data_IF_436446243671
#
_entry.id   IF_436446243671
#
_cell.length_a   1.000
_cell.length_b   1.000
_cell.length_c   1.000
_cell.angle_alpha   90.00
_cell.angle_beta   90.00
_cell.angle_gamma   90.00
#
_symmetry.space_group_name_H-M   'P 1'
#
loop_
_entity.id
_entity.type
_entity.pdbx_description
1 polymer ?
#
# COMPACT_ATOMS: atom_id res chain seq x y z
N UNK A 1 5.07 10.67 -0.77
CA UNK A 1 4.18 10.45 -1.84
C UNK A 1 4.31 10.23 -3.39
N UNK A 2 3.78 9.09 -3.62
CA UNK A 2 3.92 8.70 -5.07
C UNK A 2 2.70 8.97 -6.41
N UNK A 3 2.91 10.45 -6.82
CA UNK A 3 1.82 10.60 -7.56
C UNK A 3 1.22 9.75 -9.25
N UNK A 4 1.02 8.76 -8.56
CA UNK A 4 0.53 7.48 -9.93
C UNK A 4 -1.11 7.49 -10.03
N UNK A 5 -1.74 7.81 -8.60
CA UNK A 5 -3.44 7.57 -8.91
C UNK A 5 -4.04 8.40 -7.93
N UNK A 6 -5.17 9.21 -8.56
CA UNK A 6 -5.57 10.27 -7.48
C UNK A 6 -6.53 9.67 -6.82
N UNK A 7 -7.20 8.84 -7.12
CA UNK A 7 -9.03 8.08 -6.78
C UNK A 7 -8.67 8.12 -5.05
N UNK A 8 -7.99 7.79 -4.43
CA UNK A 8 -7.99 7.60 -2.77
C UNK A 8 -7.11 8.71 -2.61
N UNK A 9 -6.20 9.63 -3.38
CA UNK A 9 -5.03 10.60 -2.66
C UNK A 9 -5.04 11.43 -1.83
N UNK A 10 -5.71 12.38 -1.78
CA UNK A 10 -6.33 12.88 -1.01
C UNK A 10 -6.59 12.57 0.54
N UNK A 11 -7.57 11.60 0.44
CA UNK A 11 -8.30 10.62 1.80
C UNK A 11 -7.15 10.48 2.48
N UNK A 12 -6.31 9.76 1.82
CA UNK A 12 -5.16 8.59 2.84
C UNK A 12 -3.92 9.81 3.14
N UNK A 13 -3.89 10.63 2.37
CA UNK A 13 -2.43 11.67 2.33
C UNK A 13 -3.32 12.84 3.74
N UNK A 14 -4.74 12.74 3.90
CA UNK A 14 -5.07 13.76 4.71
C UNK A 14 -4.96 13.21 6.33
N UNK A 15 -4.68 11.91 6.66
CA UNK A 15 -5.10 10.91 7.66
C UNK A 15 -3.49 11.56 8.35
N UNK A 16 -2.34 11.33 7.34
CA UNK A 16 -1.22 11.22 7.69
C UNK A 16 -0.01 12.41 7.53
N UNK A 17 -1.02 13.88 6.84
CA UNK A 17 -0.59 14.53 6.93
C UNK A 17 -0.23 15.90 7.95
N UNK A 18 -1.49 15.67 9.26
CA UNK A 18 -0.96 16.06 10.65
C UNK A 18 0.32 15.81 11.29
N UNK A 19 0.49 14.76 10.81
CA UNK A 19 1.45 13.93 11.65
C UNK A 19 3.53 14.09 10.67
N UNK A 20 3.32 14.86 9.50
CA UNK A 20 4.20 15.08 8.46
C UNK A 20 4.97 16.49 8.73
N UNK A 21 6.58 16.39 9.23
CA UNK A 21 7.25 17.44 9.18
C UNK A 21 7.87 18.33 8.01
N UNK A 22 7.83 16.86 6.85
CA UNK A 22 8.05 17.15 5.25
C UNK A 22 7.21 16.25 4.40
N UNK A 23 6.98 16.62 3.36
CA UNK A 23 6.09 15.96 2.54
C UNK A 23 6.93 16.16 1.36
N UNK A 24 7.75 14.83 0.48
CA UNK A 24 8.43 14.80 -0.56
C UNK A 24 7.64 14.35 -1.77
N UNK A 25 7.54 14.38 -2.88
CA UNK A 25 6.71 14.35 -3.85
C UNK A 25 7.61 13.50 -4.70
N UNK A 26 8.50 12.81 -5.45
CA UNK A 26 9.11 12.36 -6.73
C UNK A 26 8.04 12.28 -8.02
N UNK A 27 8.25 13.39 -8.60
CA UNK A 27 7.61 13.59 -9.75
C UNK A 27 7.45 12.86 -10.90
N UNK A 28 7.19 12.38 -11.77
CA UNK A 28 7.70 11.80 -13.00
C UNK A 28 7.75 13.04 -14.13
N UNK A 29 8.61 13.47 -14.54
CA UNK A 29 8.68 14.56 -15.55
C UNK A 29 7.48 13.95 -16.85
N UNK A 30 7.47 13.02 -17.12
CA UNK A 30 7.41 12.28 -18.33
C UNK A 30 6.13 12.23 -18.79
N UNK A 31 5.35 12.48 -17.09
CA UNK A 31 4.25 12.07 -16.81
C UNK A 31 3.67 9.65 -17.13
N UNK A 32 4.85 9.42 -17.24
CA UNK A 32 4.54 8.05 -17.22
C UNK A 32 5.06 7.03 -16.12
N UNK A 33 4.47 6.26 -15.89
CA UNK A 33 4.94 5.06 -14.80
C UNK A 33 5.65 4.11 -15.46
N UNK A 34 6.28 3.42 -14.02
CA UNK A 34 7.17 2.86 -14.34
C UNK A 34 7.31 1.48 -15.50
N UNK A 35 6.49 1.55 -15.68
CA UNK A 35 6.22 0.29 -17.35
C UNK A 35 5.94 1.14 -18.17
N UNK A 36 5.90 2.82 -18.26
CA UNK A 36 6.08 3.16 -19.38
C UNK A 36 4.56 4.01 -19.83
N UNK A 37 3.82 3.80 -18.87
CA UNK A 37 2.07 3.77 -18.99
C UNK A 37 1.96 4.83 -18.58
N UNK A 38 1.26 5.97 -19.50
CA UNK A 38 0.55 7.36 -18.65
C UNK A 38 -0.14 7.03 -17.31
N UNK A 39 0.42 8.02 -17.03
CA UNK A 39 -0.23 8.59 -15.35
C UNK A 39 -0.75 9.51 -15.04
N UNK A 40 -2.01 9.95 -14.17
CA UNK A 40 -2.50 11.03 -13.81
C UNK A 40 -1.08 12.29 -13.09
N UNK A 41 -0.61 12.48 -13.26
CA UNK A 41 0.55 13.45 -12.59
C UNK A 41 -0.44 14.56 -12.01
N UNK A 42 -0.68 15.35 -13.07
CA UNK A 42 -1.18 16.69 -12.71
C UNK A 42 -2.52 16.54 -11.85
N UNK A 43 -3.24 15.69 -11.86
CA UNK A 43 -4.84 15.35 -11.20
C UNK A 43 -3.83 14.72 -9.59
N UNK A 44 -3.22 14.39 -9.44
CA UNK A 44 -2.31 13.99 -8.61
C UNK A 44 -1.83 15.08 -7.64
N UNK A 45 -0.62 16.09 -8.43
CA UNK A 45 -0.80 17.39 -8.06
C UNK A 45 -1.41 17.97 -7.22
N UNK A 46 -2.49 17.93 -8.28
CA UNK A 46 -3.62 18.81 -7.55
C UNK A 46 -4.61 18.48 -5.87
N UNK A 47 -4.78 17.30 -6.22
CA UNK A 47 -5.05 16.74 -4.94
C UNK A 47 -3.51 16.62 -4.11
N UNK A 48 -2.67 16.75 -3.84
CA UNK A 48 -1.39 16.70 -2.50
C UNK A 48 -1.88 18.48 -2.25
N UNK A 49 -1.75 18.99 -3.82
CA UNK A 49 -1.75 20.83 -3.06
C UNK A 49 -3.29 21.26 -2.20
N UNK A 50 -4.33 20.28 -2.75
CA UNK A 50 -5.73 21.02 -1.70
C UNK A 50 -5.38 20.38 -0.31
N UNK A 51 -4.52 19.26 -0.13
CA UNK A 51 -3.79 18.73 1.02
C UNK A 51 -3.22 19.70 1.82
N UNK A 52 -2.36 19.87 1.59
CA UNK A 52 -0.82 20.63 1.41
C UNK A 52 -0.89 21.87 1.99
N UNK A 53 -1.59 21.83 3.34
CA UNK A 53 -1.90 23.70 3.83
C UNK A 53 -0.76 24.57 4.99
N UNK A 54 0.03 23.53 5.10
CA UNK A 54 1.32 24.31 5.69
C UNK A 54 2.29 24.15 5.00
N UNK A 55 2.25 24.19 3.38
CA UNK A 55 2.79 24.46 2.29
C UNK A 55 4.57 23.21 2.73
N UNK A 56 4.42 22.22 3.25
CA UNK A 56 5.47 21.32 3.39
C UNK A 56 5.57 20.47 2.02
N UNK A 57 4.87 20.08 1.19
CA UNK A 57 5.37 19.63 0.12
C UNK A 57 6.48 20.31 -0.67
N UNK A 58 7.14 19.68 -1.46
CA UNK A 58 8.62 19.63 -2.06
C UNK A 58 8.43 18.45 -3.60
N UNK A 59 8.42 18.77 -4.31
CA UNK A 59 8.28 18.04 -5.50
C UNK A 59 9.73 18.03 -5.65
N UNK A 60 10.32 16.45 -6.57
CA UNK A 60 11.34 16.15 -6.81
C UNK A 60 11.22 15.66 -8.44
N UNK A 61 11.78 16.29 -9.46
CA UNK A 61 11.53 15.44 -10.79
C UNK A 61 12.32 14.66 -10.81
N UNK A 62 11.87 13.39 -12.02
CA UNK A 62 12.82 12.96 -12.46
C UNK A 62 12.33 11.63 -13.82
N UNK A 63 13.26 10.61 -13.81
CA UNK A 63 12.48 9.89 -14.58
C UNK A 63 12.53 8.02 -13.90
N UNK A 64 11.56 7.75 -14.43
CA UNK A 64 11.52 6.14 -13.42
C UNK A 64 10.93 5.19 -14.38
N UNK A 65 11.25 5.18 -15.07
CA UNK A 65 10.36 3.99 -16.35
C UNK A 65 11.71 3.16 -16.54
N UNK A 66 10.57 1.61 -16.13
CA UNK A 66 11.78 0.72 -16.93
C UNK A 66 10.56 -0.26 -17.34
N UNK A 67 10.46 -0.47 -18.91
CA UNK A 67 9.22 -1.89 -19.16
C UNK A 67 9.49 -2.92 -18.60
N UNK A 68 10.48 -3.58 -18.52
CA UNK A 68 11.32 -4.88 -18.49
C UNK A 68 11.27 -4.80 -16.80
N UNK A 69 11.86 -4.21 -16.24
CA UNK A 69 11.71 -4.13 -14.64
C UNK A 69 10.91 -2.94 -13.96
N UNK A 70 9.40 -2.86 -13.92
CA UNK A 70 8.88 -2.14 -13.40
C UNK A 70 9.28 -1.89 -11.76
N UNK A 71 9.35 -3.08 -11.50
CA UNK A 71 9.39 -2.48 -9.66
C UNK A 71 11.34 -1.93 -9.40
N UNK A 72 11.92 -2.10 -10.00
CA UNK A 72 13.25 -1.28 -10.32
C UNK A 72 12.57 0.38 -10.41
N UNK A 73 12.33 0.60 -11.08
CA UNK A 73 11.71 1.78 -11.35
C UNK A 73 10.77 2.15 -10.30
N UNK A 74 10.24 1.51 -9.67
CA UNK A 74 9.25 1.97 -8.23
C UNK A 74 10.57 1.71 -7.45
N UNK A 75 11.08 0.87 -6.98
CA UNK A 75 12.30 1.23 -6.21
C UNK A 75 13.45 2.50 -6.26
N UNK A 76 13.84 3.07 -7.16
CA UNK A 76 14.33 4.05 -7.23
C UNK A 76 13.82 5.12 -7.27
N UNK A 77 12.18 5.35 -7.49
CA UNK A 77 11.55 6.73 -7.37
C UNK A 77 11.30 6.63 -5.57
N UNK A 78 10.94 5.37 -5.17
CA UNK A 78 11.05 5.86 -3.84
C UNK A 78 12.44 5.96 -2.96
N UNK A 79 13.36 5.50 -3.30
CA UNK A 79 15.07 5.58 -3.10
C UNK A 79 15.58 7.40 -3.17
N UNK A 80 14.55 7.79 -4.45
CA UNK A 80 14.96 9.42 -4.36
C UNK A 80 14.22 10.05 -3.73
N UNK A 81 13.27 9.77 -3.23
CA UNK A 81 12.12 10.57 -2.05
C UNK A 81 12.91 10.15 -0.80
N UNK A 82 13.59 9.06 -0.47
CA UNK A 82 14.15 8.67 0.77
C UNK A 82 15.90 9.89 0.29
N UNK A 83 16.02 9.44 -0.27
CA UNK A 83 17.96 10.41 -0.12
C UNK A 83 17.31 12.23 0.09
N UNK A 84 15.97 12.38 -0.78
CA UNK A 84 15.77 14.16 -0.80
C UNK A 84 15.46 14.43 0.87
N UNK A 85 14.66 13.26 2.09
CA UNK A 85 14.43 13.35 2.90
C UNK A 85 15.66 13.37 4.03
N UNK A 86 16.80 12.80 3.93
CA UNK A 86 17.93 12.72 4.76
C UNK A 86 18.32 14.05 5.28
N UNK A 87 18.79 14.00 6.20
CA UNK A 87 18.88 14.98 7.53
C UNK A 87 17.87 16.31 7.87
N UNK A 88 16.73 15.52 7.04
CA UNK A 88 15.24 16.48 7.26
C UNK A 88 14.50 16.31 8.31
N UNK A 89 14.17 14.71 8.30
CA UNK A 89 13.61 13.82 9.31
C UNK A 89 14.26 12.66 9.79
N UNK A 90 13.85 11.87 10.61
CA UNK A 90 14.57 10.96 11.81
C UNK A 90 13.93 9.83 11.08
N UNK A 91 12.55 9.65 10.74
CA UNK A 91 11.94 8.45 9.74
C UNK A 91 11.09 8.99 8.82
N UNK A 92 10.46 8.07 8.04
CA UNK A 92 9.85 8.34 6.41
C UNK A 92 8.84 7.41 6.41
N UNK A 93 7.20 7.69 6.12
CA UNK A 93 6.52 7.03 6.22
C UNK A 93 5.74 6.86 4.41
N UNK A 94 6.55 5.86 4.39
CA UNK A 94 6.17 4.88 2.62
C UNK A 94 4.96 4.28 3.24
N UNK A 95 4.07 4.62 2.34
CA UNK A 95 2.29 4.13 1.93
C UNK A 95 2.37 4.95 0.39
N UNK A 96 1.20 3.94 0.08
CA UNK A 96 0.82 3.91 -1.32
C UNK A 96 -0.53 5.01 -0.85
N UNK A 97 -0.82 5.26 -2.42
CA UNK A 97 -1.65 6.44 -1.97
C UNK A 97 -3.46 6.43 -1.92
N UNK A 98 -3.52 4.51 -1.83
CA UNK A 98 -4.87 4.15 -1.81
C UNK A 98 -5.14 3.24 -0.09
N UNK A 99 -3.52 3.23 0.61
CA UNK A 99 -3.34 2.85 1.99
C UNK A 99 -3.96 3.85 3.42
N UNK A 100 -4.61 2.97 4.18
CA UNK A 100 -5.47 3.99 5.29
C UNK A 100 -4.86 3.54 6.60
N UNK A 101 -4.60 3.91 7.10
CA UNK A 101 -4.08 3.42 9.15
C UNK A 101 -4.98 3.77 10.22
N UNK A 102 -6.24 3.04 10.62
CA UNK A 102 -7.33 3.06 11.31
C UNK A 102 -6.98 3.52 12.41
N UNK A 103 -5.25 4.28 13.37
CA UNK A 103 -5.28 4.35 13.85
C UNK A 103 -3.52 4.77 13.93
N UNK A 104 -4.11 6.07 13.42
CA UNK A 104 -2.22 7.06 12.79
C UNK A 104 -1.52 6.72 13.76
N UNK A 105 -1.95 7.30 15.32
CA UNK A 105 -0.92 7.09 16.12
C UNK A 105 0.06 5.59 16.50
N UNK A 106 -0.64 5.18 15.95
CA UNK A 106 0.45 3.74 16.28
C UNK A 106 1.57 3.90 15.11
N UNK A 107 1.97 4.74 14.07
CA UNK A 107 3.17 4.91 13.62
C UNK A 107 3.94 5.56 14.10
N UNK A 108 4.11 6.70 15.72
CA UNK A 108 4.23 6.94 16.52
C UNK A 108 4.47 5.92 17.64
N UNK A 109 4.17 5.20 18.08
CA UNK A 109 4.58 4.23 19.27
C UNK A 109 5.34 2.86 17.92
N UNK A 110 4.72 3.04 17.31
CA UNK A 110 6.23 1.70 15.84
C UNK A 110 7.64 2.47 16.05
N UNK A 111 8.00 4.06 15.94
CA UNK A 111 8.51 4.37 15.72
C UNK A 111 9.78 3.75 17.16
N UNK A 112 9.13 4.27 18.24
CA UNK A 112 9.66 4.73 19.23
C UNK A 112 9.65 3.21 19.77
N UNK A 113 9.52 2.21 19.59
CA UNK A 113 9.41 0.69 19.82
C UNK A 113 10.77 0.42 18.73
N UNK A 114 11.06 1.06 17.53
CA UNK A 114 12.13 0.67 16.57
C UNK A 114 13.04 1.43 16.99
N UNK A 115 13.24 2.62 17.46
CA UNK A 115 14.26 3.55 17.84
C UNK A 115 14.74 2.79 19.06
N UNK A 116 14.00 2.45 19.99
CA UNK A 116 14.58 1.61 21.52
C UNK A 116 15.54 0.57 20.71
N UNK A 117 15.31 -0.25 19.86
CA UNK A 117 15.88 -1.63 19.77
C UNK A 117 16.95 -1.15 18.52
N UNK A 118 17.19 -0.16 18.42
CA UNK A 118 17.71 0.48 17.00
C UNK A 118 18.09 0.38 15.59
N UNK A 119 16.30 -0.10 15.56
CA UNK A 119 15.90 -0.73 14.20
C UNK A 119 15.94 0.12 13.01
N UNK A 120 15.98 -0.21 12.25
CA UNK A 120 16.05 0.75 10.32
C UNK A 120 14.68 0.91 10.00
N UNK A 121 13.59 0.32 10.19
CA UNK A 121 12.28 -0.15 9.68
C UNK A 121 11.60 -0.86 10.53
N UNK A 122 10.06 -0.22 10.34
CA UNK A 122 8.99 -1.09 10.65
C UNK A 122 8.23 -1.75 9.42
N UNK A 123 7.91 -2.83 9.68
CA UNK A 123 6.77 -3.55 8.94
C UNK A 123 5.26 -3.49 9.53
N UNK A 124 4.21 -2.73 8.94
CA UNK A 124 2.87 -2.90 9.61
C UNK A 124 2.40 -4.14 8.66
N UNK A 125 1.20 -4.79 9.31
CA UNK A 125 0.11 -5.39 8.43
C UNK A 125 -0.79 -5.26 8.20
N UNK A 126 -1.36 -5.34 6.70
CA UNK A 126 -1.82 -4.97 5.66
C UNK A 126 -3.17 -5.78 5.64
N UNK A 127 -4.77 -5.25 5.84
CA UNK A 127 -5.97 -5.56 5.14
C UNK A 127 -6.12 -5.28 3.91
N UNK A 128 -6.22 -6.21 3.05
CA UNK A 128 -6.41 -6.06 1.46
C UNK A 128 -8.23 -6.23 0.60
N UNK A 129 -8.53 -4.87 0.76
CA UNK A 129 -10.14 -4.93 0.35
C UNK A 129 -10.08 -5.24 -1.20
N UNK A 130 -10.93 -5.88 -1.84
CA UNK A 130 -10.77 -7.22 -3.16
C UNK A 130 -11.72 -5.95 -4.31
N UNK A 131 -13.36 -5.91 -3.37
CA UNK A 131 -14.58 -4.89 -3.92
C UNK A 131 -15.42 -4.74 -2.85
N UNK A 132 -15.80 -3.71 -3.21
CA UNK A 132 -16.82 -3.15 -3.05
C UNK A 132 -18.26 -2.45 -3.37
N UNK A 133 -19.38 -2.83 -3.18
CA UNK A 133 -21.02 -2.87 -3.45
C UNK A 133 -21.19 -2.01 -2.97
N UNK A 134 -22.49 -1.23 -3.08
CA UNK A 134 -23.35 -0.60 -1.98
C UNK A 134 -24.00 -1.17 -0.70
N UNK A 135 -23.53 -2.56 -0.56
CA UNK A 135 -24.02 -3.18 1.00
C UNK A 135 -22.84 -3.84 1.61
N UNK A 136 -21.87 -4.22 0.63
CA UNK A 136 -20.93 -5.12 1.28
C UNK A 136 -19.40 -4.97 0.76
N UNK A 137 -18.32 -5.04 1.08
CA UNK A 137 -17.09 -5.16 1.05
C UNK A 137 -16.58 -6.77 1.09
N UNK A 138 -15.70 -6.91 0.00
CA UNK A 138 -15.08 -8.19 -0.20
C UNK A 138 -13.58 -7.79 0.20
N UNK A 139 -13.44 -8.38 1.22
CA UNK A 139 -11.89 -8.81 1.58
C UNK A 139 -11.31 -9.74 1.45
N UNK A 140 -9.94 -10.05 1.37
CA UNK A 140 -9.20 -11.21 0.92
C UNK A 140 -8.74 -11.80 2.37
N UNK A 141 -9.32 -13.02 2.56
CA UNK A 141 -9.06 -13.88 3.91
C UNK A 141 -8.59 -15.32 4.17
N UNK A 142 -8.11 -15.95 4.63
CA UNK A 142 -7.25 -17.07 4.97
C UNK A 142 -7.89 -18.15 4.00
N UNK A 143 -7.43 -19.34 4.09
CA UNK A 143 -7.62 -20.63 3.40
C UNK A 143 -9.00 -21.04 4.16
N UNK A 144 -9.12 -20.93 5.60
CA UNK A 144 -10.24 -21.13 6.20
C UNK A 144 -10.93 -20.27 6.62
N UNK A 145 -11.06 -18.62 5.65
CA UNK A 145 -12.13 -17.82 5.78
C UNK A 145 -11.80 -17.05 6.94
N UNK A 146 -10.63 -17.25 7.73
CA UNK A 146 -9.79 -16.50 9.10
C UNK A 146 -9.47 -15.31 8.53
N UNK A 147 -9.07 -14.32 9.51
CA UNK A 147 -8.38 -13.00 9.23
C UNK A 147 -6.95 -13.30 8.53
N UNK A 148 -7.07 -12.56 7.59
CA UNK A 148 -5.62 -12.69 6.37
C UNK A 148 -5.16 -11.18 6.39
N UNK A 149 -3.94 -11.04 6.92
CA UNK A 149 -2.73 -9.83 6.86
C UNK A 149 -1.67 -10.02 5.80
N UNK A 150 -1.60 -9.11 4.87
CA UNK A 150 -0.53 -9.03 4.25
C UNK A 150 0.51 -8.19 4.74
N UNK A 151 2.19 -8.20 3.69
CA UNK A 151 2.94 -7.34 4.90
C UNK A 151 3.45 -7.05 3.17
N UNK A 152 3.34 -5.95 3.02
CA UNK A 152 3.69 -5.36 1.61
C UNK A 152 5.11 -4.80 1.67
N UNK A 153 6.14 -5.09 2.71
CA UNK A 153 7.47 -4.24 2.89
C UNK A 153 7.44 -3.00 4.12
N UNK A 154 8.22 -2.15 4.05
CA UNK A 154 8.63 -1.41 4.83
C UNK A 154 8.03 -0.29 5.41
N UNK A 155 6.86 0.16 5.79
CA UNK A 155 6.27 1.32 5.92
C UNK A 155 6.92 2.83 6.74
N UNK A 156 7.38 2.82 7.51
CA UNK A 156 8.37 3.70 8.37
C UNK A 156 9.49 3.07 8.50
N UNK A 157 10.52 3.47 7.76
CA UNK A 157 12.28 3.39 7.52
C UNK A 157 12.90 4.71 7.71
N UNK A 158 14.26 4.52 8.35
CA UNK A 158 14.97 5.80 8.57
C UNK A 158 15.39 6.31 6.68
N UNK A 159 15.82 7.09 6.62
CA UNK A 159 15.86 7.97 5.58
C UNK A 159 17.19 7.51 4.85
N UNK A 160 18.14 7.08 5.54
CA UNK A 160 20.14 6.74 4.87
C UNK A 160 19.69 5.29 4.34
N UNK A 161 18.77 4.14 4.88
CA UNK A 161 18.56 2.94 4.49
C UNK A 161 18.44 2.68 2.99
N UNK A 162 19.03 1.58 2.18
CA UNK A 162 19.14 1.26 1.40
C UNK A 162 17.54 0.46 0.78
N UNK A 163 16.93 0.82 -0.28
CA UNK A 163 15.53 0.04 -0.42
C UNK A 163 16.31 -1.05 -1.62
N UNK A 164 16.17 -1.96 -1.40
CA UNK A 164 15.98 -3.22 -2.53
C UNK A 164 15.38 -3.68 -3.53
N UNK A 165 13.93 -3.62 -2.91
CA UNK A 165 12.74 -4.04 -3.74
C UNK A 165 11.74 -3.57 -3.33
N UNK A 166 11.43 -2.22 -4.20
CA UNK A 166 10.30 -1.35 -3.92
C UNK A 166 10.07 -0.80 -2.56
N UNK A 167 9.56 -0.75 -1.43
CA UNK A 167 9.57 -0.37 -0.28
C UNK A 167 10.60 -1.55 1.08
N UNK A 168 10.97 -2.66 0.45
CA UNK A 168 11.39 -3.67 1.18
C UNK A 168 13.35 -3.01 1.59
N UNK A 169 13.69 -2.95 2.49
CA UNK A 169 14.93 -2.27 3.66
C UNK A 169 15.83 -4.03 3.65
N UNK A 170 17.12 -3.13 3.30
CA UNK A 170 18.55 -4.20 3.40
C UNK A 170 19.12 -3.97 4.87
N UNK A 171 18.06 -4.03 6.16
CA UNK A 171 18.62 -3.15 7.19
C UNK A 171 17.58 -4.39 8.25
N UNK A 172 17.85 -3.86 9.68
CA UNK A 172 17.24 -4.61 10.75
C UNK A 172 15.38 -4.04 10.75
N UNK A 173 14.34 -5.09 10.81
CA UNK A 173 13.08 -4.79 10.71
C UNK A 173 12.30 -4.94 12.01
N UNK A 174 11.37 -4.33 12.38
CA UNK A 174 10.76 -4.27 13.36
C UNK A 174 9.21 -4.93 12.42
N UNK A 175 8.95 -6.17 12.81
CA UNK A 175 7.65 -6.93 11.82
C UNK A 175 6.67 -6.61 13.36
N UNK A 176 5.35 -5.77 13.05
CA UNK A 176 3.99 -5.99 13.82
C UNK A 176 3.28 -6.54 13.20
N UNK A 177 2.79 -7.80 14.44
CA UNK A 177 2.10 -8.73 13.89
C UNK A 177 0.76 -8.85 15.15
N UNK A 178 -0.97 -9.60 14.68
CA UNK A 178 -1.76 -9.36 15.26
C UNK A 178 -2.30 -10.49 15.46
N UNK A 179 -1.97 -11.74 16.66
CA UNK A 179 -2.01 -13.03 16.62
C UNK A 179 -3.02 -13.30 16.25
N UNK A 180 -4.30 -12.89 16.10
CA UNK A 180 -5.66 -13.47 15.17
C UNK A 180 -5.16 -13.35 13.64
N UNK A 181 -4.23 -13.22 13.24
CA UNK A 181 -3.67 -13.03 11.70
C UNK A 181 -2.21 -13.58 11.18
N UNK A 182 -1.65 -14.70 12.13
CA UNK A 182 -0.85 -15.50 11.88
C UNK A 182 -0.42 -15.97 10.56
N UNK A 183 -1.44 -16.40 9.86
CA UNK A 183 -1.71 -16.93 8.75
C UNK A 183 -0.79 -16.50 7.46
N UNK A 184 -0.57 -15.37 7.71
CA UNK A 184 0.49 -14.85 6.82
C UNK A 184 1.82 -15.47 6.28
N UNK A 185 2.20 -15.70 4.94
CA UNK A 185 2.95 -16.06 4.15
C UNK A 185 4.49 -15.50 5.22
N UNK A 186 4.84 -14.15 5.03
CA UNK A 186 5.73 -13.85 5.97
C UNK A 186 5.55 -14.21 7.87
N UNK A 187 4.92 -14.31 8.14
CA UNK A 187 4.65 -14.58 9.77
C UNK A 187 4.97 -16.52 9.82
N UNK A 188 4.29 -17.24 8.87
CA UNK A 188 4.45 -18.70 8.51
C UNK A 188 5.94 -18.90 8.56
N UNK A 189 6.78 -18.31 8.55
CA UNK A 189 8.11 -18.43 8.22
C UNK A 189 9.29 -18.49 9.43
N UNK A 190 10.02 -19.23 9.68
CA UNK A 190 10.79 -18.75 11.04
C UNK A 190 11.62 -17.44 10.62
N UNK A 191 11.49 -16.20 11.56
CA UNK A 191 12.08 -15.24 11.42
C UNK A 191 13.62 -14.98 11.30
N UNK A 192 14.11 -13.97 10.13
CA UNK A 192 15.43 -13.76 9.81
C UNK A 192 16.21 -13.21 10.97
N UNK A 193 17.54 -13.06 10.70
CA UNK A 193 18.31 -12.56 11.75
C UNK A 193 18.16 -11.18 12.23
N UNK A 194 17.63 -10.38 11.00
CA UNK A 194 17.47 -9.23 10.69
C UNK A 194 16.30 -8.89 11.16
N UNK A 195 15.51 -9.87 11.63
CA UNK A 195 13.85 -9.30 11.70
C UNK A 195 13.83 -9.47 13.32
N UNK A 196 12.84 -8.66 13.90
CA UNK A 196 12.44 -8.59 15.24
C UNK A 196 10.83 -8.18 14.75
N UNK A 197 9.70 -9.49 15.52
CA UNK A 197 8.39 -9.80 15.94
C UNK A 197 7.94 -9.70 16.52
N UNK A 198 7.09 -9.15 16.99
CA UNK A 198 5.94 -8.25 17.99
C UNK A 198 4.69 -8.91 17.76
N UNK A 199 4.05 -9.82 18.38
CA UNK A 199 2.47 -10.21 18.08
C UNK A 199 1.36 -10.14 18.99
N UNK A 200 1.56 -8.25 19.10
CA UNK A 200 0.86 -7.92 20.02
C UNK A 200 -0.48 -6.17 19.48
N UNK A 201 -0.52 -6.30 17.59
CA UNK A 201 -1.07 -5.62 17.06
C UNK A 201 -2.61 -6.22 17.33
N UNK A 202 -3.76 -5.07 17.72
CA UNK A 202 -4.79 -5.55 17.03
C UNK A 202 -5.13 -5.75 15.80
N UNK A 203 -5.73 -6.71 15.43
CA UNK A 203 -6.43 -6.73 13.77
C UNK A 203 -7.08 -6.01 13.33
N UNK A 204 -7.80 -5.14 13.78
CA UNK A 204 -8.17 -3.99 13.45
C UNK A 204 -7.20 -2.69 13.41
N UNK A 205 -6.20 -2.50 13.75
CA UNK A 205 -5.09 -1.52 13.54
C UNK A 205 -4.49 -1.81 12.73
N UNK A 206 -4.56 -3.01 11.80
CA UNK A 206 -3.91 -2.94 10.33
C UNK A 206 -4.25 -2.37 8.89
N UNK A 207 -3.23 -1.95 7.99
CA UNK A 207 -3.50 -0.37 7.32
C UNK A 207 -4.52 -1.23 6.17
N UNK A 208 -5.83 -0.49 5.62
CA UNK A 208 -6.54 -1.45 4.77
C UNK A 208 -5.91 -0.57 3.58
N UNK A 209 -6.22 -1.31 2.69
CA UNK A 209 -5.31 -0.99 1.29
C UNK A 209 -6.30 -1.00 0.10
N UNK A 210 -6.87 -0.13 -0.59
CA UNK A 210 -8.49 0.13 -0.91
C UNK A 210 -8.02 0.15 -2.69
N UNK A 211 -6.73 -0.60 -2.74
CA UNK A 211 -6.36 -0.71 -4.13
C UNK A 211 -7.27 -1.39 -5.26
N UNK A 212 -8.00 -2.46 -4.69
CA UNK A 212 -9.13 -3.22 -5.72
C UNK A 212 -10.16 -2.87 -5.14
N UNK A 213 -10.74 -2.16 -4.26
CA UNK A 213 -12.07 -2.07 -3.41
C UNK A 213 -12.69 -0.76 -4.46
N UNK A 214 -12.72 -0.97 -5.73
CA UNK A 214 -13.21 0.71 -6.41
C UNK A 214 -14.53 0.61 -7.53
N UNK A 215 -14.79 1.45 -7.72
CA UNK A 215 -15.98 0.94 -8.95
C UNK A 215 -15.23 0.48 -10.09
N UNK A 216 -16.66 -0.02 -10.64
CA UNK A 216 -15.83 -0.54 -12.39
C UNK A 216 -15.37 0.50 -12.97
N UNK A 217 -15.50 1.88 -13.27
CA UNK A 217 -14.72 2.50 -13.44
C UNK A 217 -13.20 2.88 -13.61
N UNK A 218 -13.11 3.12 -12.17
CA UNK A 218 -12.08 3.33 -11.85
C UNK A 218 -11.21 2.13 -11.70
N UNK A 219 -11.17 0.59 -11.76
CA UNK A 219 -10.48 -0.20 -11.74
C UNK A 219 -9.82 -0.87 -12.95
N UNK A 220 -10.69 0.18 -13.77
CA UNK A 220 -10.54 -0.47 -15.41
C UNK A 220 -9.52 0.61 -15.86
N UNK A 221 -9.54 1.99 -15.08
CA UNK A 221 -8.97 3.09 -15.36
C UNK A 221 -7.35 2.69 -14.57
N UNK A 222 -7.32 2.23 -13.52
CA UNK A 222 -6.06 1.88 -13.06
C UNK A 222 -4.97 1.00 -13.49
N UNK A 223 -5.80 -0.06 -14.26
CA UNK A 223 -5.39 -1.12 -14.71
C UNK A 223 -4.79 -0.69 -16.18
N UNK A 224 -5.39 -0.11 -16.87
CA UNK A 224 -4.93 0.33 -18.02
C UNK A 224 -3.60 1.38 -17.67
N UNK A 225 -3.16 2.08 -16.73
CA UNK A 225 -1.97 2.54 -16.16
C UNK A 225 -1.26 1.95 -15.53
N UNK A 226 -1.80 0.48 -15.45
CA UNK A 226 -0.14 -0.27 -14.62
C UNK A 226 0.17 -1.13 -15.50
N UNK A 227 1.60 -1.45 -15.35
CA UNK A 227 2.04 -1.81 -16.23
C UNK A 227 2.32 -3.25 -17.18
N UNK A 228 0.71 -3.93 -16.93
CA UNK A 228 0.28 -4.61 -17.67
C UNK A 228 -1.08 -4.44 -18.48
N UNK A 229 -0.75 -3.05 -18.89
CA UNK A 229 -1.65 -2.43 -20.20
C UNK A 229 -1.84 -3.24 -21.10
N UNK A 230 -0.36 -3.87 -21.44
CA UNK A 230 0.03 -4.86 -22.71
C UNK A 230 -0.64 -6.09 -22.56
N UNK A 231 -0.94 -6.65 -21.55
CA UNK A 231 -1.46 -7.86 -21.17
C UNK A 231 -3.42 -8.22 -21.77
N UNK A 232 -3.05 -9.07 -22.66
CA UNK A 232 -4.86 -9.77 -22.93
C UNK A 232 -5.58 -10.00 -21.21
N UNK A 233 -4.31 -10.91 -20.67
CA UNK A 233 -4.66 -11.44 -19.64
C UNK A 233 -5.94 -10.83 -18.21
N UNK A 234 -5.53 -9.25 -18.11
CA UNK A 234 -6.39 -8.61 -17.44
C UNK A 234 -7.39 -8.00 -18.17
N UNK A 235 -8.00 -8.03 -19.10
CA UNK A 235 -9.20 -8.07 -19.84
C UNK A 235 -10.24 -9.30 -19.27
N UNK A 236 -9.57 -10.07 -19.24
CA UNK A 236 -9.87 -11.63 -19.22
C UNK A 236 -10.05 -11.54 -17.23
N UNK A 237 -9.41 -10.91 -16.69
CA UNK A 237 -9.42 -11.08 -15.34
C UNK A 237 -10.28 -9.98 -14.59
N UNK A 238 -10.43 -9.14 -15.04
CA UNK A 238 -11.42 -8.28 -14.87
C UNK A 238 -12.49 -8.87 -14.69
N UNK A 239 -12.90 -9.53 -16.11
CA UNK A 239 -14.48 -10.34 -16.44
C UNK A 239 -14.70 -11.60 -15.63
N UNK A 240 -13.38 -12.33 -15.31
CA UNK A 240 -13.66 -13.92 -14.95
C UNK A 240 -13.27 -13.85 -13.35
N UNK A 241 -12.30 -12.66 -12.78
CA UNK A 241 -12.44 -12.66 -11.73
C UNK A 241 -12.66 -12.10 -10.37
N UNK A 242 -13.06 -10.84 -10.82
CA UNK A 242 -12.82 -9.08 -10.30
C UNK A 242 -14.73 -9.02 -10.11
N UNK A 243 -14.98 -9.21 -11.96
CA UNK A 243 -16.31 -8.52 -12.02
C UNK A 243 -17.88 -9.28 -11.21
N UNK A 244 -17.13 -10.82 -11.30
CA UNK A 244 -18.63 -11.81 -10.59
C UNK A 244 -18.40 -12.02 -9.41
N UNK A 245 -17.47 -11.28 -8.80
CA UNK A 245 -17.72 -11.29 -7.30
C UNK A 245 -18.66 -11.53 -6.08
N UNK A 246 -19.78 -10.53 -6.42
CA UNK A 246 -20.72 -10.19 -5.59
C UNK A 246 -21.83 -11.30 -5.49
N UNK A 247 -21.57 -12.34 -6.85
CA UNK A 247 -21.84 -13.36 -6.72
C UNK A 247 -21.46 -15.05 -6.53
N UNK A 248 -20.32 -14.43 -6.58
CA UNK A 248 -19.37 -16.06 -6.68
C UNK A 248 -18.31 -16.39 -5.69
N UNK A 249 -18.40 -14.87 -4.89
CA UNK A 249 -17.00 -15.04 -3.56
C UNK A 249 -16.54 -16.13 -2.79
N UNK A 250 -18.13 -16.59 -2.42
CA UNK A 250 -17.74 -18.27 -1.80
C UNK A 250 -16.57 -19.43 -2.75
N UNK A 251 -17.19 -19.36 -3.74
CA UNK A 251 -16.37 -20.31 -4.93
C UNK A 251 -14.80 -19.92 -5.59
N UNK A 252 -14.31 -18.64 -5.27
CA UNK A 252 -13.21 -18.02 -5.82
C UNK A 252 -12.20 -18.73 -4.94
N UNK A 253 -11.31 -18.67 -4.83
CA UNK A 253 -10.42 -19.63 -4.59
C UNK A 253 -8.55 -19.21 -5.39
N UNK A 254 -7.42 -18.78 -4.80
CA UNK A 254 -6.29 -18.57 -5.46
C UNK A 254 -6.46 -17.49 -6.01
N UNK A 255 -6.97 -16.26 -6.13
CA UNK A 255 -7.23 -15.78 -7.39
C UNK A 255 -5.88 -14.27 -7.62
N UNK A 256 -4.83 -14.39 -6.53
CA UNK A 256 -4.11 -13.34 -6.75
C UNK A 256 -3.99 -13.09 -8.22
N UNK A 257 -3.90 -11.71 -9.17
CA UNK A 257 -3.24 -12.15 -10.04
C UNK A 257 -2.15 -12.38 -10.51
N UNK A 258 -0.61 -12.48 -9.78
CA UNK A 258 0.42 -12.54 -10.10
C UNK A 258 1.05 -13.98 -9.11
N UNK A 259 1.07 -14.45 -8.13
CA UNK A 259 1.41 -15.08 -7.20
C UNK A 259 0.13 -16.13 -6.36
N UNK A 260 0.58 -17.38 -6.82
CA UNK A 260 -1.10 -18.09 -6.12
C UNK A 260 -0.26 -18.51 -4.77
N UNK A 261 -1.57 -18.77 -3.95
CA UNK A 261 -1.71 -18.47 -2.38
C UNK A 261 -1.31 -17.45 -1.52
N UNK A 262 -1.06 -15.92 -2.21
CA UNK A 262 -1.23 -14.79 -1.51
C UNK A 262 -3.15 -14.27 -1.42
N UNK A 263 -3.93 -14.96 -2.21
CA UNK A 263 -5.26 -14.33 -2.14
C UNK A 263 -5.67 -16.03 -1.79
N UNK A 264 -5.86 -16.64 -1.06
CA UNK A 264 -6.16 -17.54 -0.76
C UNK A 264 -7.89 -17.88 -0.96
N UNK A 265 -8.89 -16.93 -0.17
CA UNK A 265 -10.12 -16.93 -0.60
C UNK A 265 -10.64 -15.23 0.06
N UNK A 266 -12.25 -15.04 0.20
CA UNK A 266 -12.75 -13.87 -0.11
C UNK A 266 -13.84 -13.85 1.61
N UNK A 267 -13.51 -12.76 2.02
CA UNK A 267 -14.71 -13.01 3.06
C UNK A 267 -15.74 -11.54 2.64
N UNK A 268 -16.57 -11.42 3.07
CA UNK A 268 -17.98 -11.03 2.91
C UNK A 268 -18.09 -9.97 4.14
N UNK A 269 -17.98 -8.44 4.21
CA UNK A 269 -18.80 -7.77 4.93
C UNK A 269 -19.32 -6.69 4.99
N UNK A 270 -20.13 -6.57 5.70
CA UNK A 270 -21.52 -5.36 5.38
C UNK A 270 -20.88 -3.81 4.82
N UNK A 271 -20.68 -3.52 4.47
CA UNK A 271 -20.84 -2.13 4.00
C UNK A 271 -20.57 -0.90 5.37
N UNK A 272 -21.51 -1.03 5.92
CA UNK A 272 -21.70 -0.76 7.23
C UNK A 272 -21.05 -1.29 8.28
N UNK A 273 -19.92 -0.34 8.89
CA UNK A 273 -18.97 -1.21 10.47
C UNK A 273 -18.14 -1.69 9.47
N UNK A 274 -17.16 -1.83 8.26
CA UNK A 274 -15.97 -2.14 8.01
C UNK A 274 -15.47 -0.46 8.18
N UNK A 275 -14.00 -0.62 8.63
CA UNK A 275 -13.29 0.24 8.61
C UNK A 275 -13.51 1.34 7.63
N UNK A 276 -14.05 0.92 6.59
CA UNK A 276 -14.67 1.57 5.51
C UNK A 276 -15.70 2.51 5.13
N UNK A 277 -16.29 2.78 6.87
CA UNK A 277 -17.54 3.69 7.36
C UNK A 277 -17.11 5.50 7.05
N UNK A 278 -15.96 5.65 6.09
CA UNK A 278 -15.67 6.63 5.40
C UNK A 278 -16.22 7.06 4.00
N UNK A 279 -17.55 7.06 3.73
CA UNK A 279 -18.36 7.14 1.98
C UNK A 279 -17.15 8.08 1.35
N UNK A 280 -16.05 8.84 1.94
CA UNK A 280 -14.80 9.75 1.37
C UNK A 280 -13.69 9.41 1.82
N UNK A 281 -13.12 8.20 2.51
CA UNK A 281 -12.26 7.82 2.83
C UNK A 281 -12.09 6.29 2.09
#
# INVERSE_FOLDING_TARGET
MLPGDPVWLAESLAQYYPLLDALVIPVPEDGLGWSGAPIPVDECLAEIRRVDTRMIAREIPGRWVNVDHPIMADTAQRQAALEALVGSVDWVVQLDNDEFLPRPRLLMESIDRAAALSLDAVELPMRVLFRRTSSHVFEIAGAHGDLHHEYPGSVLVRPTVRLGNARQVNGRVLRLGAPEASGSIQLSRPPDDSETRVMELAAADAIVHNSWARSSREIRRKVASWGHAGDANFGLYYWLRWWPVPWIWWLIRDFHPFSRGLWPRLRRLPNAGSVADHPHL
#
